data_IF_616868111856
#
_entry.id   IF_616868111856
#
_cell.length_a   1.000
_cell.length_b   1.000
_cell.length_c   1.000
_cell.angle_alpha   90.00
_cell.angle_beta   90.00
_cell.angle_gamma   90.00
#
_symmetry.space_group_name_H-M   'P 1'
#
loop_
_entity.id
_entity.type
_entity.pdbx_description
1 polymer ?
#
# COMPACT_ATOMS: atom_id res chain seq x y z
N UNK A 1 -54.12 -14.07 -25.09
CA UNK A 1 -53.05 -15.59 -25.48
C UNK A 1 -51.98 -15.13 -26.70
N UNK A 2 -51.20 -15.08 -26.13
CA UNK A 2 -49.84 -15.58 -26.73
C UNK A 2 -48.26 -15.56 -26.33
N UNK A 3 -48.31 -16.71 -25.62
CA UNK A 3 -46.99 -16.90 -24.47
C UNK A 3 -45.45 -16.92 -25.90
N UNK A 4 -44.53 -16.94 -25.53
CA UNK A 4 -43.07 -17.61 -26.27
C UNK A 4 -42.78 -16.29 -26.48
N UNK A 5 -41.55 -16.13 -24.95
CA UNK A 5 -39.94 -16.56 -24.85
C UNK A 5 -38.92 -16.51 -26.30
N UNK A 6 -37.99 -15.19 -26.39
CA UNK A 6 -36.97 -15.69 -26.81
C UNK A 6 -35.80 -14.91 -25.60
N UNK A 7 -35.03 -15.43 -25.29
CA UNK A 7 -33.47 -15.04 -24.84
C UNK A 7 -33.17 -14.62 -23.56
N UNK A 8 -32.70 -15.64 -22.35
CA UNK A 8 -31.84 -15.96 -21.72
C UNK A 8 -30.46 -15.94 -21.93
N UNK A 9 -29.86 -15.19 -22.54
CA UNK A 9 -28.72 -15.01 -23.22
C UNK A 9 -27.62 -15.16 -21.63
N UNK A 10 -27.18 -16.17 -21.95
CA UNK A 10 -25.61 -17.02 -20.61
C UNK A 10 -25.45 -15.43 -19.94
N UNK A 11 -25.50 -15.49 -18.78
CA UNK A 11 -25.58 -15.18 -17.32
C UNK A 11 -24.36 -14.93 -16.53
N UNK A 12 -23.09 -15.76 -17.52
CA UNK A 12 -21.87 -16.00 -16.47
C UNK A 12 -20.78 -15.25 -16.99
N UNK A 13 -20.50 -13.98 -17.48
CA UNK A 13 -19.52 -13.29 -18.43
C UNK A 13 -19.24 -12.11 -17.59
N UNK A 14 -20.56 -12.06 -16.99
CA UNK A 14 -21.17 -10.46 -16.59
C UNK A 14 -20.26 -9.78 -15.05
N UNK A 15 -19.70 -10.96 -14.25
CA UNK A 15 -19.44 -10.60 -12.97
C UNK A 15 -17.90 -10.17 -13.31
N UNK A 16 -16.93 -10.98 -14.34
CA UNK A 16 -15.73 -10.92 -14.48
C UNK A 16 -15.07 -9.42 -15.19
N UNK A 17 -16.10 -8.95 -16.36
CA UNK A 17 -16.28 -7.81 -16.94
C UNK A 17 -16.54 -6.52 -16.07
N UNK A 18 -17.36 -6.41 -15.09
CA UNK A 18 -17.95 -5.57 -14.31
C UNK A 18 -16.76 -4.93 -13.26
N UNK A 19 -16.69 -6.24 -12.84
CA UNK A 19 -14.94 -5.92 -11.38
C UNK A 19 -13.64 -5.71 -12.02
N UNK A 20 -13.24 -5.89 -13.18
CA UNK A 20 -12.38 -5.37 -13.66
C UNK A 20 -12.54 -3.91 -14.23
N UNK A 21 -13.97 -3.48 -14.46
CA UNK A 21 -14.04 -2.20 -14.45
C UNK A 21 -13.95 -1.14 -13.19
N UNK A 22 -14.56 -2.02 -12.24
CA UNK A 22 -14.42 -1.67 -10.59
C UNK A 22 -12.89 -1.06 -10.29
N UNK A 23 -11.91 -2.12 -10.12
CA UNK A 23 -10.97 -2.22 -9.83
C UNK A 23 -9.69 -1.18 -10.94
N UNK A 24 -9.90 -1.25 -12.41
CA UNK A 24 -9.62 0.64 -12.32
C UNK A 24 -9.87 1.56 -12.28
N UNK A 25 -11.08 1.86 -12.14
CA UNK A 25 -11.62 2.87 -11.47
C UNK A 25 -10.71 3.50 -9.92
N UNK A 26 -10.58 2.52 -8.98
CA UNK A 26 -10.23 1.95 -7.69
C UNK A 26 -8.29 2.54 -8.06
N UNK A 27 -8.37 1.56 -8.51
CA UNK A 27 -6.61 2.12 -8.92
C UNK A 27 -6.68 3.71 -9.49
N UNK A 28 -7.23 4.06 -10.40
CA UNK A 28 -6.86 5.34 -10.52
C UNK A 28 -7.39 6.74 -9.54
N UNK A 29 -7.84 6.47 -8.82
CA UNK A 29 -8.32 7.61 -7.61
C UNK A 29 -6.93 6.88 -6.51
N UNK A 30 -6.73 5.45 -6.32
CA UNK A 30 -5.46 4.95 -5.61
C UNK A 30 -4.50 6.37 -5.80
N UNK A 31 -4.46 6.57 -7.12
CA UNK A 31 -2.97 7.16 -7.47
C UNK A 31 -2.86 8.59 -7.01
N UNK A 32 -4.49 9.06 -7.72
CA UNK A 32 -4.56 10.64 -7.36
C UNK A 32 -4.34 10.96 -5.37
N UNK A 33 -4.16 9.92 -4.78
CA UNK A 33 -4.10 9.95 -3.15
C UNK A 33 -2.80 10.07 -2.65
N UNK A 34 -2.12 9.43 -3.77
CA UNK A 34 -0.71 9.58 -3.65
C UNK A 34 0.33 10.50 -3.46
N UNK A 35 -0.37 11.81 -4.56
CA UNK A 35 0.20 13.14 -4.57
C UNK A 35 0.31 14.23 -3.11
N UNK A 36 -1.35 14.35 -2.76
CA UNK A 36 -1.38 14.65 -1.69
C UNK A 36 -1.44 14.31 -0.55
N UNK A 37 -1.15 12.97 -0.40
CA UNK A 37 -0.27 12.02 0.94
C UNK A 37 1.28 12.08 0.92
N UNK A 38 1.92 12.32 0.08
CA UNK A 38 3.06 12.55 -0.18
C UNK A 38 3.71 14.48 0.42
N UNK A 39 2.70 14.85 0.06
CA UNK A 39 2.84 16.38 0.24
C UNK A 39 2.53 16.56 2.13
N UNK A 40 1.44 16.09 2.18
CA UNK A 40 0.69 16.41 3.33
C UNK A 40 1.82 15.56 4.54
N UNK A 41 2.41 14.37 4.13
CA UNK A 41 2.89 13.40 4.99
C UNK A 41 4.00 14.20 6.16
N UNK A 42 4.87 14.74 5.32
CA UNK A 42 5.80 15.60 6.11
C UNK A 42 5.20 16.99 6.62
N UNK A 43 4.35 17.93 6.20
CA UNK A 43 3.03 18.69 6.68
C UNK A 43 3.05 18.50 8.02
N UNK A 44 2.22 17.48 7.75
CA UNK A 44 1.44 16.71 9.22
C UNK A 44 2.57 16.52 10.17
N UNK A 45 3.22 15.84 10.17
CA UNK A 45 4.57 15.33 10.50
C UNK A 45 5.57 16.65 11.19
N UNK A 46 5.63 17.50 11.04
CA UNK A 46 5.97 19.07 11.13
C UNK A 46 5.58 19.31 12.46
N UNK A 47 3.79 19.74 11.57
CA UNK A 47 2.94 20.58 12.39
C UNK A 47 2.83 19.70 14.43
N UNK A 48 3.13 18.35 13.95
CA UNK A 48 3.13 17.32 15.12
C UNK A 48 4.52 17.65 16.07
N UNK A 49 5.20 18.21 15.07
CA UNK A 49 6.71 17.85 16.20
C UNK A 49 7.07 19.67 16.31
N UNK A 50 6.59 20.37 15.58
CA UNK A 50 6.99 21.81 15.83
C UNK A 50 6.79 22.36 17.62
N UNK A 51 5.62 21.63 18.49
CA UNK A 51 5.29 22.11 19.34
C UNK A 51 5.87 20.78 20.61
N UNK A 52 6.65 20.08 20.31
CA UNK A 52 7.24 18.98 21.16
C UNK A 52 8.68 19.96 21.27
N UNK A 53 9.01 19.54 23.17
CA UNK A 53 10.60 19.68 23.58
C UNK A 53 11.17 18.53 23.17
N UNK A 54 12.07 18.63 23.39
CA UNK A 54 13.29 17.84 22.72
C UNK A 54 13.40 16.52 23.30
N UNK A 55 13.06 16.17 24.64
CA UNK A 55 12.88 15.07 25.24
C UNK A 55 11.94 14.23 24.88
N UNK A 56 11.05 14.96 24.30
CA UNK A 56 9.67 14.12 24.08
C UNK A 56 9.60 13.68 22.72
N UNK A 57 10.86 14.03 21.59
CA UNK A 57 11.63 13.21 20.35
C UNK A 57 12.30 12.96 20.89
N UNK A 58 13.32 12.82 21.62
CA UNK A 58 13.99 11.59 22.14
C UNK A 58 13.62 10.25 22.67
N UNK A 59 12.50 10.33 23.42
CA UNK A 59 11.53 9.15 23.94
C UNK A 59 11.08 8.44 22.84
N UNK A 60 10.29 9.18 22.12
CA UNK A 60 9.28 8.76 20.83
C UNK A 60 10.69 7.94 19.97
N UNK A 61 11.57 8.30 19.21
CA UNK A 61 12.86 7.82 18.88
C UNK A 61 12.75 6.62 19.42
N UNK A 62 13.32 6.59 20.93
CA UNK A 62 13.82 5.90 21.22
C UNK A 62 12.76 4.08 21.66
N UNK A 63 11.62 4.55 21.17
CA UNK A 63 10.44 3.56 21.28
C UNK A 63 10.45 3.15 20.28
N UNK A 64 10.45 3.82 19.18
CA UNK A 64 10.40 3.50 17.48
C UNK A 64 11.90 2.44 17.49
N UNK A 65 12.76 2.61 17.98
CA UNK A 65 13.90 2.24 17.92
C UNK A 65 13.92 0.46 17.97
N UNK A 66 12.82 0.85 19.51
CA UNK A 66 13.24 -0.79 20.23
C UNK A 66 11.60 -1.55 19.66
N UNK A 67 11.04 -0.81 19.13
CA UNK A 67 10.10 -1.80 17.72
C UNK A 67 10.26 -2.31 16.42
N UNK A 68 11.72 -3.13 16.52
CA UNK A 68 12.26 -3.45 15.14
C UNK A 68 11.19 -3.97 14.52
N UNK A 69 10.57 -4.55 14.69
CA UNK A 69 9.26 -5.34 13.68
C UNK A 69 8.09 -4.07 13.32
N UNK A 70 7.73 -2.81 13.70
CA UNK A 70 6.89 -1.51 13.13
C UNK A 70 8.26 -1.22 12.15
N UNK A 71 9.60 -1.16 12.60
CA UNK A 71 10.42 -0.61 11.92
C UNK A 71 10.77 -0.70 10.59
N UNK A 72 10.88 -2.40 10.39
CA UNK A 72 11.31 -2.99 9.46
C UNK A 72 10.01 -2.96 8.28
N UNK A 73 8.70 -2.96 8.48
CA UNK A 73 7.64 -2.93 7.69
C UNK A 73 7.95 -1.48 7.45
N UNK A 74 7.89 -0.23 7.92
CA UNK A 74 8.15 0.59 7.44
C UNK A 74 9.23 1.18 5.95
N UNK A 75 10.25 0.53 6.69
CA UNK A 75 11.65 0.35 5.61
C UNK A 75 11.15 -0.26 4.58
N UNK A 76 10.67 -1.98 4.20
CA UNK A 76 10.22 -2.49 3.28
C UNK A 76 9.18 -1.66 2.15
N UNK A 77 8.20 -0.74 3.21
CA UNK A 77 7.08 -0.13 2.33
C UNK A 77 7.95 0.84 1.37
N UNK A 78 8.94 1.83 2.24
CA UNK A 78 9.63 3.01 1.33
C UNK A 78 10.63 2.60 0.50
N UNK A 79 11.18 1.00 0.62
CA UNK A 79 12.21 0.64 -0.64
C UNK A 79 11.37 0.07 -2.06
N UNK A 80 10.31 -0.56 -0.87
CA UNK A 80 9.23 -1.13 -2.61
C UNK A 80 8.48 -0.09 -3.25
N UNK A 81 8.62 1.34 -2.43
CA UNK A 81 8.02 2.33 -3.04
C UNK A 81 8.35 3.22 -4.13
N UNK A 82 10.24 3.20 -3.97
CA UNK A 82 11.08 3.95 -4.19
C UNK A 82 11.42 2.78 -5.92
N UNK A 83 11.55 1.43 -5.40
CA UNK A 83 11.78 0.97 -6.23
C UNK A 83 10.79 0.88 -7.22
N UNK A 84 9.00 0.65 -6.90
CA UNK A 84 8.45 0.14 -7.58
C UNK A 84 8.25 1.62 -8.62
N UNK A 85 8.61 2.86 -8.27
CA UNK A 85 8.08 4.19 -8.99
C UNK A 85 9.41 3.97 -10.22
N UNK A 86 10.89 3.25 -9.81
CA UNK A 86 11.98 3.37 -10.79
C UNK A 86 11.43 2.58 -11.81
N UNK A 87 10.73 1.27 -11.18
CA UNK A 87 10.75 0.24 -11.78
C UNK A 87 8.84 0.40 -13.25
N UNK A 88 8.63 1.40 -12.64
CA UNK A 88 7.53 2.11 -13.56
C UNK A 88 8.05 3.17 -14.58
N UNK A 89 8.98 4.28 -14.20
CA UNK A 89 9.70 4.94 -14.88
C UNK A 89 10.47 4.21 -16.08
N UNK A 90 10.73 2.97 -15.92
CA UNK A 90 11.62 2.03 -17.11
C UNK A 90 10.61 1.38 -17.77
N UNK A 91 9.65 1.45 -17.47
CA UNK A 91 7.96 0.25 -17.67
C UNK A 91 7.40 1.41 -18.91
N UNK A 92 7.51 2.46 -19.34
CA UNK A 92 6.40 3.02 -19.94
C UNK A 92 5.01 3.32 -19.05
N UNK A 93 5.15 2.49 -18.28
CA UNK A 93 3.75 2.44 -16.97
C UNK A 93 3.55 3.59 -16.14
N UNK A 94 2.56 4.17 -15.80
CA UNK A 94 2.14 4.69 -14.76
C UNK A 94 3.26 5.24 -13.68
N UNK A 95 4.45 5.72 -13.03
CA UNK A 95 5.15 5.51 -12.51
C UNK A 95 4.61 5.56 -10.88
N UNK A 96 3.42 6.19 -11.09
CA UNK A 96 2.93 6.65 -9.30
C UNK A 96 2.06 4.96 -9.28
N UNK A 97 0.95 4.16 -10.19
CA UNK A 97 0.78 3.75 -9.84
C UNK A 97 1.67 1.87 -9.80
N UNK A 98 2.75 1.95 -10.58
CA UNK A 98 3.71 1.12 -9.98
C UNK A 98 4.78 1.09 -8.38
N UNK A 99 4.75 2.46 -8.28
CA UNK A 99 4.98 2.84 -6.91
C UNK A 99 3.79 2.31 -5.48
N UNK A 100 2.98 2.36 -6.18
CA UNK A 100 1.84 1.78 -4.44
C UNK A 100 2.09 0.75 -4.50
N UNK A 101 2.26 -0.13 -6.05
CA UNK A 101 2.20 -1.90 -5.80
C UNK A 101 3.56 -2.52 -5.41
N UNK A 102 4.55 -1.17 -5.90
CA UNK A 102 5.67 -1.74 -4.68
C UNK A 102 5.53 -1.51 -3.49
N UNK A 103 5.06 -0.54 -2.95
CA UNK A 103 5.26 -0.04 -1.53
C UNK A 103 4.07 -1.35 -0.69
N UNK A 104 2.99 -1.77 -1.36
CA UNK A 104 2.13 -2.72 -1.12
C UNK A 104 2.90 -3.86 -0.68
N UNK A 105 3.29 -4.41 -1.42
CA UNK A 105 4.10 -5.83 -2.01
C UNK A 105 5.73 -5.55 -0.76
N UNK A 106 6.04 -4.72 -0.68
CA UNK A 106 7.06 -4.52 0.34
C UNK A 106 6.68 -4.51 2.06
N UNK A 107 5.58 -4.10 2.17
CA UNK A 107 4.94 -4.61 3.62
C UNK A 107 4.29 -5.58 3.83
N UNK A 108 4.05 -6.72 2.64
CA UNK A 108 2.74 -8.13 2.82
C UNK A 108 4.42 -8.63 3.37
N UNK A 109 5.78 -8.13 2.23
CA UNK A 109 6.88 -8.97 2.25
C UNK A 109 7.64 -9.25 3.69
N UNK A 110 7.65 -7.69 4.48
CA UNK A 110 7.95 -7.74 5.74
C UNK A 110 7.36 -8.05 7.26
N UNK A 111 5.86 -8.03 6.56
CA UNK A 111 5.00 -9.18 7.52
C UNK A 111 5.00 -10.76 7.79
N UNK A 112 4.83 -11.11 6.13
CA UNK A 112 5.61 -12.58 5.91
C UNK A 112 7.02 -12.98 7.23
N UNK A 113 7.87 -12.03 6.97
CA UNK A 113 9.04 -12.08 7.36
C UNK A 113 9.20 -11.85 8.46
N UNK A 114 8.59 -10.90 9.54
CA UNK A 114 7.99 -10.86 10.88
C UNK A 114 7.59 -11.84 11.44
N UNK A 115 6.49 -12.59 10.76
CA UNK A 115 5.69 -13.78 11.22
C UNK A 115 6.37 -15.21 11.13
N UNK A 116 7.67 -15.15 10.06
CA UNK A 116 8.83 -16.21 10.36
C UNK A 116 9.41 -16.46 11.93
N UNK A 117 10.20 -15.31 11.34
CA UNK A 117 11.03 -14.95 12.56
C UNK A 117 10.20 -15.22 14.06
N UNK A 118 9.09 -14.68 13.98
CA UNK A 118 8.46 -15.15 15.52
C UNK A 118 7.79 -16.41 15.13
N UNK A 119 7.95 -17.66 14.72
CA UNK A 119 7.55 -18.91 15.23
C UNK A 119 9.25 -19.43 14.88
N UNK A 120 10.06 -18.74 14.40
CA UNK A 120 11.56 -19.43 14.46
C UNK A 120 11.88 -19.19 16.40
N UNK A 121 11.87 -18.21 16.91
CA UNK A 121 11.87 -17.69 18.45
C UNK A 121 10.90 -18.42 19.12
N UNK A 122 9.97 -19.04 18.60
CA UNK A 122 9.14 -20.10 20.13
C UNK A 122 9.40 -22.09 19.68
N UNK A 123 10.82 -21.77 18.67
CA UNK A 123 10.57 -23.38 18.69
C UNK A 123 12.25 -23.35 19.56
N UNK A 124 12.81 -22.42 19.65
CA UNK A 124 13.90 -22.10 20.47
C UNK A 124 14.04 -22.17 21.96
#
# INVERSE_FOLDING_TARGET
MFIWSRGMRSSSNYPIKTFRRFTLRFAKYATYAVLPGVALGPVLMYIRLHDQPDEAIYDRCYRLRCNKHQLRVDRFAYIGLIWGGIAGFASRVRPLETSVVGMVLGSITAACYNHVEHKLSIQE
#
